data_IF_447082187677
#
_entry.id   IF_447082187677
#
_cell.length_a   1.000
_cell.length_b   1.000
_cell.length_c   1.000
_cell.angle_alpha   90.00
_cell.angle_beta   90.00
_cell.angle_gamma   90.00
#
_symmetry.space_group_name_H-M   'P 1'
#
loop_
_entity.id
_entity.type
_entity.pdbx_description
1 polymer ?
#
# COMPACT_ATOMS: atom_id res chain seq x y z
N UNK A 1 -33.75 3.80 -19.81
CA UNK A 1 -32.96 3.65 -19.50
C UNK A 1 -31.65 3.21 -18.60
N UNK A 2 -31.03 2.49 -18.86
CA UNK A 2 -30.28 2.02 -17.71
C UNK A 2 -29.24 2.24 -17.82
N UNK A 3 -28.75 3.20 -17.14
CA UNK A 3 -27.84 3.36 -16.56
C UNK A 3 -26.85 2.85 -15.88
N UNK A 4 -26.08 1.95 -16.09
CA UNK A 4 -24.95 1.21 -15.58
C UNK A 4 -24.00 2.23 -14.91
N UNK A 5 -23.90 2.64 -13.96
CA UNK A 5 -23.13 3.46 -12.59
C UNK A 5 -22.13 1.87 -12.68
N UNK A 6 -20.96 2.03 -13.14
CA UNK A 6 -20.05 1.49 -12.47
C UNK A 6 -20.04 1.80 -10.84
N UNK A 7 -19.61 1.11 -9.73
CA UNK A 7 -19.75 1.90 -8.33
C UNK A 7 -18.50 2.86 -8.78
N UNK A 8 -18.74 4.24 -8.35
CA UNK A 8 -17.56 4.65 -8.45
C UNK A 8 -16.31 4.44 -7.42
N UNK A 9 -14.95 4.41 -7.33
CA UNK A 9 -14.17 3.74 -6.66
C UNK A 9 -14.59 5.23 -5.35
N UNK A 10 -14.30 4.36 -4.16
CA UNK A 10 -14.59 5.47 -3.26
C UNK A 10 -13.44 5.51 -2.17
N UNK A 11 -13.03 6.77 -1.32
CA UNK A 11 -11.91 6.52 -0.54
C UNK A 11 -12.05 5.73 0.28
N UNK A 12 -11.28 4.62 0.77
CA UNK A 12 -11.51 4.04 1.60
C UNK A 12 -10.06 3.91 2.57
N UNK A 13 -10.14 3.10 3.75
CA UNK A 13 -9.40 3.21 4.68
C UNK A 13 -9.49 1.74 5.00
N UNK A 14 -7.76 1.37 4.76
CA UNK A 14 -7.71 0.06 5.11
C UNK A 14 -6.70 -0.03 5.89
N UNK A 15 -7.41 -1.63 7.17
CA UNK A 15 -7.24 -1.78 8.31
C UNK A 15 -6.07 -2.63 8.24
N UNK A 16 -4.70 -2.37 8.34
CA UNK A 16 -3.98 -3.93 8.58
C UNK A 16 -4.02 -4.93 9.11
N UNK A 17 -5.02 -4.92 10.24
CA UNK A 17 -5.23 -5.83 11.21
C UNK A 17 -5.79 -6.37 10.35
N UNK A 18 -6.67 -6.67 9.30
CA UNK A 18 -7.46 -7.71 8.38
C UNK A 18 -7.15 -8.55 7.43
N UNK A 19 -5.44 -8.51 7.37
CA UNK A 19 -4.76 -9.07 6.41
C UNK A 19 -3.97 -8.42 5.96
N UNK A 20 -2.99 -9.09 5.18
CA UNK A 20 -1.68 -8.37 4.27
C UNK A 20 -2.46 -7.83 2.81
N UNK A 21 -1.86 -6.22 2.71
CA UNK A 21 -2.54 -5.58 1.39
C UNK A 21 -1.69 -5.48 0.26
N UNK A 22 -1.83 -5.25 -0.58
CA UNK A 22 -1.42 -4.93 -2.21
C UNK A 22 -1.95 -4.06 -2.59
N UNK A 23 -1.02 -2.76 -3.04
CA UNK A 23 -1.91 -1.78 -3.79
C UNK A 23 -1.01 -2.18 -4.98
N UNK A 24 -1.73 -1.28 -6.68
CA UNK A 24 -1.30 -1.52 -7.40
C UNK A 24 -2.00 -0.29 -8.57
N UNK A 25 -1.89 0.27 -9.22
CA UNK A 25 -2.10 1.35 -10.25
C UNK A 25 -3.31 0.49 -10.84
N UNK A 26 -4.66 1.56 -10.42
CA UNK A 26 -5.75 1.06 -10.72
C UNK A 26 -6.22 1.78 -12.53
N UNK A 27 -7.06 0.93 -13.14
CA UNK A 27 -7.43 1.06 -14.37
C UNK A 27 -7.62 2.89 -14.84
N UNK A 28 -7.84 3.36 -14.16
CA UNK A 28 -8.35 5.18 -14.15
C UNK A 28 -7.04 5.49 -13.38
N UNK A 29 -6.42 7.08 -13.81
CA UNK A 29 -5.39 7.65 -13.84
C UNK A 29 -5.85 8.05 -12.29
N UNK A 30 -4.71 8.11 -11.48
CA UNK A 30 -5.13 8.45 -10.41
C UNK A 30 -5.93 7.66 -9.28
N UNK A 31 -6.30 6.58 -9.60
CA UNK A 31 -7.27 5.71 -8.75
C UNK A 31 -5.89 3.91 -8.51
N UNK A 32 -6.10 3.69 -7.41
CA UNK A 32 -5.29 2.29 -7.08
C UNK A 32 -6.88 0.85 -7.28
N UNK A 33 -5.28 -0.37 -7.56
CA UNK A 33 -6.57 -1.00 -6.90
C UNK A 33 -6.16 -1.82 -5.33
N UNK A 34 -6.73 -2.07 -4.80
CA UNK A 34 -6.34 -2.70 -3.59
C UNK A 34 -6.92 -3.97 -3.37
N UNK A 35 -5.52 -4.85 -3.13
CA UNK A 35 -6.37 -5.94 -2.16
C UNK A 35 -6.01 -6.54 -1.14
N UNK A 36 -7.07 -6.88 -0.04
CA UNK A 36 -7.15 -7.68 1.18
C UNK A 36 -7.71 -8.64 1.27
N UNK A 37 -7.06 -9.56 2.50
CA UNK A 37 -7.98 -11.21 2.87
C UNK A 37 -8.98 -11.22 1.44
N UNK A 38 -10.40 -11.25 1.43
CA UNK A 38 -11.03 -12.02 0.30
C UNK A 38 -11.61 -11.08 -0.76
N UNK A 39 -11.24 -9.57 -0.30
CA UNK A 39 -11.09 -8.63 -1.65
C UNK A 39 -9.98 -8.21 -2.18
N UNK A 40 -10.45 -8.79 -3.36
CA UNK A 40 -9.62 -8.14 -4.69
C UNK A 40 -9.73 -7.07 -5.57
N UNK A 41 -8.73 -6.45 -5.79
CA UNK A 41 -8.58 -5.06 -6.47
C UNK A 41 -9.54 -4.12 -6.83
N UNK A 42 -10.28 -4.04 -5.61
CA UNK A 42 -10.47 -3.28 -5.14
C UNK A 42 -10.59 -1.49 -5.33
N UNK A 43 -11.10 -1.12 -6.44
CA UNK A 43 -11.20 0.61 -6.81
C UNK A 43 -10.67 1.48 -5.96
N UNK A 44 -9.87 2.46 -5.49
CA UNK A 44 -9.84 3.00 -5.03
C UNK A 44 -8.84 4.53 -5.17
N UNK A 45 -9.96 5.24 -4.97
CA UNK A 45 -9.49 6.92 -5.08
C UNK A 45 -8.52 7.48 -3.92
N UNK A 46 -8.61 7.28 -2.67
CA UNK A 46 -7.36 7.63 -2.05
C UNK A 46 -6.96 6.39 -0.87
N UNK A 47 -6.06 5.88 -1.45
CA UNK A 47 -5.91 4.74 -0.35
C UNK A 47 -4.87 4.78 0.64
N UNK A 48 -5.78 4.82 2.24
CA UNK A 48 -5.02 5.19 2.90
C UNK A 48 -4.89 3.90 3.90
N UNK A 49 -3.88 3.50 4.60
CA UNK A 49 -3.76 2.38 5.22
C UNK A 49 -3.31 2.74 6.62
N UNK A 50 -4.35 1.88 7.75
CA UNK A 50 -3.83 2.83 9.23
C UNK A 50 -4.42 1.09 9.89
N UNK A 51 -4.21 1.56 11.50
CA UNK A 51 -4.44 0.02 12.64
C UNK A 51 -5.76 0.87 12.87
N UNK A 52 -6.30 -0.15 13.11
CA UNK A 52 -7.74 0.11 14.42
C UNK A 52 -7.28 0.05 15.39
N UNK A 53 -6.17 -0.47 16.15
CA UNK A 53 -5.75 -0.24 17.21
C UNK A 53 -3.81 0.18 17.03
N UNK A 54 -3.54 1.56 16.83
CA UNK A 54 -2.26 2.01 16.89
C UNK A 54 -1.11 1.67 17.54
N UNK A 55 -1.45 1.15 19.01
CA UNK A 55 -0.64 0.91 19.66
C UNK A 55 -0.16 -0.84 20.46
N UNK A 56 -1.08 -0.91 19.26
CA UNK A 56 -0.99 -3.06 18.73
C UNK A 56 -0.59 -2.95 17.44
N UNK A 57 0.68 -3.60 17.24
CA UNK A 57 1.51 -4.22 16.05
C UNK A 57 0.62 -5.44 15.59
N UNK A 58 0.31 -4.95 14.06
CA UNK A 58 0.34 -5.73 13.01
C UNK A 58 1.16 -6.77 12.76
N UNK A 59 1.32 -8.11 12.17
CA UNK A 59 2.22 -9.07 11.69
C UNK A 59 2.16 -8.85 10.07
N UNK A 60 0.67 -8.41 9.65
CA UNK A 60 0.81 -7.82 8.50
C UNK A 60 1.63 -7.34 7.36
N UNK A 61 1.41 -7.43 6.79
CA UNK A 61 2.65 -6.31 5.75
C UNK A 61 1.79 -5.60 4.55
N UNK A 62 2.61 -4.68 3.88
CA UNK A 62 1.78 -3.83 2.99
C UNK A 62 2.82 -4.54 1.52
N UNK A 63 2.25 -4.86 0.62
CA UNK A 63 3.05 -4.52 -0.97
C UNK A 63 2.27 -3.39 -2.00
N UNK A 64 3.51 -2.09 -2.38
CA UNK A 64 2.85 -1.36 -3.12
C UNK A 64 3.62 -1.73 -4.47
N UNK A 65 3.05 -2.08 -5.43
CA UNK A 65 3.13 -2.35 -6.97
C UNK A 65 3.03 -1.51 -8.28
N UNK A 66 3.88 -0.51 -8.37
CA UNK A 66 3.44 0.31 -9.68
C UNK A 66 4.46 -0.24 -10.46
N UNK A 67 3.37 -1.41 -11.51
CA UNK A 67 4.03 -2.45 -11.99
C UNK A 67 4.98 -2.04 -13.43
N UNK A 68 4.04 -0.96 -14.00
CA UNK A 68 4.22 -0.64 -15.29
C UNK A 68 4.90 0.95 -15.00
N UNK A 69 5.49 1.05 -16.24
CA UNK A 69 6.73 2.12 -16.12
C UNK A 69 6.10 4.01 -15.97
N UNK A 70 4.74 3.66 -16.64
CA UNK A 70 3.61 4.67 -16.85
C UNK A 70 2.94 4.85 -15.74
N UNK A 71 2.95 3.28 -14.36
CA UNK A 71 1.71 3.07 -13.51
C UNK A 71 2.57 4.75 -12.19
N UNK A 72 1.44 5.08 -11.73
CA UNK A 72 1.28 5.78 -10.61
C UNK A 72 1.01 5.67 -9.45
N UNK A 73 1.26 5.17 -8.34
CA UNK A 73 0.31 4.70 -6.97
C UNK A 73 0.85 6.02 -6.18
N UNK A 74 -0.15 6.53 -5.34
CA UNK A 74 -0.42 7.06 -4.16
C UNK A 74 -0.90 6.43 -3.01
N UNK A 75 -0.47 6.22 -1.73
CA UNK A 75 -0.89 5.54 -0.33
C UNK A 75 -0.43 6.99 0.90
N UNK A 76 -1.43 6.50 1.40
CA UNK A 76 -1.33 7.35 2.70
C UNK A 76 -1.11 6.42 3.76
N UNK A 77 0.21 6.23 4.79
CA UNK A 77 0.24 5.48 5.72
C UNK A 77 -0.19 6.42 6.59
N UNK A 78 -1.17 5.97 7.82
CA UNK A 78 -1.95 6.16 8.83
C UNK A 78 -1.87 6.29 10.01
N UNK A 79 -0.84 6.55 11.00
CA UNK A 79 -0.68 6.03 12.25
C UNK A 79 -0.40 4.47 12.41
N UNK A 80 0.23 3.86 10.78
CA UNK A 80 0.57 2.38 10.87
C UNK A 80 1.47 2.00 12.02
N UNK A 81 1.13 0.93 12.70
CA UNK A 81 1.91 -0.40 13.64
C UNK A 81 2.28 -1.77 12.63
N UNK A 82 3.28 -1.62 12.23
CA UNK A 82 3.66 -3.28 11.84
C UNK A 82 5.03 -3.40 12.28
N UNK A 83 4.82 -4.98 12.92
CA UNK A 83 6.33 -5.42 13.18
C UNK A 83 6.08 -6.69 12.67
N UNK A 84 6.73 -7.03 10.96
CA UNK A 84 7.12 -8.01 10.14
C UNK A 84 8.08 -8.93 11.01
N UNK A 85 9.21 -8.75 11.95
CA UNK A 85 10.28 -9.34 12.40
C UNK A 85 10.07 -10.59 12.57
N UNK A 86 9.07 -11.15 13.02
CA UNK A 86 8.94 -12.76 12.82
C UNK A 86 9.09 -13.23 11.48
N UNK A 87 9.02 -12.42 10.34
CA UNK A 87 8.97 -12.82 9.10
C UNK A 87 10.60 -12.75 8.37
N UNK A 88 10.55 -12.92 7.57
CA UNK A 88 11.39 -12.48 6.43
C UNK A 88 11.01 -11.42 5.58
N UNK A 89 9.94 -10.51 5.96
CA UNK A 89 9.44 -9.68 5.20
C UNK A 89 9.92 -8.15 5.35
N UNK A 90 9.83 -7.13 4.70
CA UNK A 90 9.77 -5.67 4.91
C UNK A 90 8.51 -5.32 5.70
N UNK A 91 7.95 -4.46 6.34
CA UNK A 91 6.58 -3.92 6.89
C UNK A 91 5.79 -3.52 5.60
N UNK A 92 6.53 -2.57 4.90
CA UNK A 92 6.47 -1.93 3.17
C UNK A 92 7.22 -2.44 2.62
N UNK A 93 6.92 -2.86 1.07
CA UNK A 93 7.60 -3.45 0.26
C UNK A 93 7.15 -2.54 -1.02
N UNK A 94 8.16 -1.88 -1.65
CA UNK A 94 7.46 -0.77 -2.73
C UNK A 94 8.39 -1.71 -4.31
N UNK A 95 7.48 -1.83 -4.95
CA UNK A 95 8.16 -2.15 -6.40
C UNK A 95 7.68 -1.73 -7.38
N UNK A 96 8.38 -2.32 -8.68
CA UNK A 96 7.68 -2.38 -10.02
C UNK A 96 8.51 -0.76 -11.17
N UNK A 97 8.36 -0.64 -11.94
CA UNK A 97 8.53 0.45 -12.82
C UNK A 97 8.26 1.45 -12.91
N UNK A 98 6.98 1.61 -12.31
CA UNK A 98 6.45 3.36 -12.41
C UNK A 98 6.93 3.76 -10.72
N UNK A 99 6.03 4.74 -10.67
CA UNK A 99 6.90 5.73 -9.41
C UNK A 99 5.35 5.32 -8.42
N UNK A 100 5.79 5.36 -6.90
CA UNK A 100 5.23 5.31 -6.22
C UNK A 100 5.39 6.91 -5.23
N UNK A 101 4.18 7.41 -4.24
CA UNK A 101 4.53 8.16 -3.32
C UNK A 101 3.71 7.94 -2.35
N UNK A 102 4.61 7.97 -1.08
CA UNK A 102 3.63 7.68 -0.05
C UNK A 102 3.66 8.59 0.77
N UNK A 103 2.47 8.70 1.18
CA UNK A 103 2.10 10.39 2.73
C UNK A 103 2.22 9.77 3.93
N UNK A 104 3.07 10.42 4.81
CA UNK A 104 3.06 9.66 5.94
C UNK A 104 2.28 10.93 6.96
N UNK A 105 1.35 10.15 7.42
CA UNK A 105 0.97 10.83 8.62
C UNK A 105 0.71 10.44 10.07
N UNK A 106 0.52 10.87 10.86
CA UNK A 106 0.39 10.91 12.19
C UNK A 106 1.70 9.87 12.66
N UNK A 107 2.10 8.92 13.51
CA UNK A 107 2.96 8.34 13.61
C UNK A 107 3.38 6.86 13.53
N UNK A 108 4.34 6.82 12.80
CA UNK A 108 4.08 5.34 11.67
C UNK A 108 5.09 4.41 12.24
N UNK A 109 4.98 3.41 12.65
CA UNK A 109 6.36 2.12 12.87
C UNK A 109 6.16 1.09 12.14
N UNK A 110 7.36 0.73 11.58
CA UNK A 110 6.76 -0.40 9.98
C UNK A 110 8.59 -0.83 10.83
N UNK A 111 8.53 -2.10 11.68
CA UNK A 111 9.36 -3.32 11.62
C UNK A 111 9.70 -4.41 10.56
N UNK A 112 10.54 -4.38 10.45
CA UNK A 112 10.87 -5.31 9.04
C UNK A 112 11.60 -6.78 9.93
N UNK A 113 11.45 -8.25 9.15
CA UNK A 113 12.35 -8.63 9.57
C UNK A 113 14.17 -8.99 9.07
N UNK A 114 14.56 -9.89 9.65
CA UNK A 114 16.12 -9.58 8.82
C UNK A 114 16.44 -9.80 7.68
N UNK A 115 17.56 -8.78 7.11
CA UNK A 115 17.69 -8.57 6.06
C UNK A 115 16.77 -7.15 5.33
N UNK A 116 15.70 -7.01 6.04
CA UNK A 116 14.75 -5.89 5.32
C UNK A 116 14.89 -4.61 6.12
N UNK A 117 14.44 -3.73 5.30
CA UNK A 117 13.85 -2.67 5.58
C UNK A 117 12.46 -2.48 6.23
N UNK A 118 11.90 -1.54 7.09
CA UNK A 118 10.75 -1.16 7.47
C UNK A 118 10.04 -0.55 6.01
N UNK A 119 10.51 0.28 5.46
CA UNK A 119 9.96 0.80 4.31
C UNK A 119 11.18 -0.05 3.30
N UNK A 120 11.00 -0.85 2.44
CA UNK A 120 11.95 -0.90 1.47
C UNK A 120 11.48 -1.09 0.06
N UNK A 121 12.74 -0.42 -0.70
CA UNK A 121 12.44 -0.33 -1.48
C UNK A 121 13.89 -0.42 -2.52
N UNK A 122 14.16 -1.59 -2.90
CA UNK A 122 14.84 -2.64 -3.95
C UNK A 122 15.11 -1.98 -5.04
N UNK A 123 16.16 -0.54 -5.48
CA UNK A 123 15.74 -0.22 -7.03
C UNK A 123 17.05 -0.53 -7.64
N UNK A 124 16.40 -0.92 -8.59
CA UNK A 124 17.19 -1.56 -9.76
C UNK A 124 17.30 -0.84 -10.66
N UNK A 125 17.79 -0.87 -12.46
CA UNK A 125 17.80 0.00 -13.57
C UNK A 125 16.40 -0.08 -13.95
N UNK A 126 15.47 -0.54 -13.86
CA UNK A 126 14.62 -0.36 -14.34
C UNK A 126 13.12 -0.04 -13.43
N UNK A 127 13.69 0.07 -11.63
CA UNK A 127 12.09 0.58 -11.09
C UNK A 127 12.26 1.85 -11.40
N UNK A 128 11.31 2.46 -10.82
CA UNK A 128 10.58 3.41 -10.51
C UNK A 128 10.92 4.24 -9.35
N UNK A 129 11.00 5.81 -9.06
CA UNK A 129 11.20 6.76 -8.19
C UNK A 129 10.28 5.90 -6.96
N UNK A 130 10.51 6.81 -5.64
CA UNK A 130 9.89 6.41 -4.44
C UNK A 130 9.84 7.83 -3.63
N UNK A 131 8.69 8.18 -3.47
CA UNK A 131 8.86 10.06 -3.20
C UNK A 131 7.81 9.62 -1.48
N UNK A 132 8.80 10.14 -0.63
CA UNK A 132 8.16 10.19 1.20
C UNK A 132 7.79 11.41 0.93
N UNK A 133 6.47 11.74 1.13
CA UNK A 133 5.93 12.84 1.50
C UNK A 133 5.51 13.53 3.44
#
# INVERSE_FOLDING_TARGET
MLITLAAPAFAKEWYIEDGNITVKAGDTKGTNKVSQGESTDVPDTDTVITNRDKDTASSHTVTIDAKDKDDKVEVTLKDVNIDASSGSEAAVSVTGKGDTTIELDGDNELKSGAGHAGLEHNKTDTSGELTIQ
#
